data_IF_242476636404
#
_entry.id   IF_242476636404
#
_cell.length_a   1.000
_cell.length_b   1.000
_cell.length_c   1.000
_cell.angle_alpha   90.00
_cell.angle_beta   90.00
_cell.angle_gamma   90.00
#
_symmetry.space_group_name_H-M   'P 1'
#
loop_
_entity.id
_entity.type
_entity.pdbx_description
1 polymer ?
#
# COMPACT_ATOMS: atom_id res chain seq x y z
N UNK A 1 -30.58 19.45 27.76
CA UNK A 1 -30.02 18.33 27.36
C UNK A 1 -29.32 18.33 25.92
N UNK A 2 -27.99 19.02 25.93
CA UNK A 2 -27.24 19.55 24.97
C UNK A 2 -26.91 18.46 24.04
N UNK A 3 -27.11 18.64 23.08
CA UNK A 3 -26.86 17.17 21.29
C UNK A 3 -25.12 17.99 21.56
N UNK A 4 -23.99 16.66 21.84
CA UNK A 4 -22.54 16.46 21.69
C UNK A 4 -22.86 16.55 20.21
N UNK A 5 -22.19 18.20 19.77
CA UNK A 5 -21.82 18.44 18.22
C UNK A 5 -21.56 17.43 17.54
N UNK A 6 -19.90 17.26 18.44
CA UNK A 6 -19.41 15.96 17.96
C UNK A 6 -18.25 16.47 17.06
N UNK A 7 -16.60 15.59 16.85
CA UNK A 7 -15.40 16.19 16.82
C UNK A 7 -15.34 15.65 15.22
N UNK A 8 -15.26 16.81 14.22
CA UNK A 8 -14.56 16.24 12.72
C UNK A 8 -13.84 15.62 12.43
N UNK A 9 -14.51 14.64 12.08
CA UNK A 9 -13.09 13.25 11.76
C UNK A 9 -12.37 13.64 11.01
N UNK A 10 -12.46 14.51 10.08
CA UNK A 10 -11.03 14.96 9.06
C UNK A 10 -10.09 16.01 10.05
N UNK A 11 -10.41 16.73 11.37
CA UNK A 11 -9.53 16.94 12.08
C UNK A 11 -8.42 15.96 12.18
N UNK A 12 -8.52 15.05 12.61
CA UNK A 12 -7.28 13.69 12.93
C UNK A 12 -6.16 13.42 11.51
N UNK A 13 -6.68 14.73 10.35
CA UNK A 13 -5.78 14.45 9.20
C UNK A 13 -5.38 15.72 8.73
N UNK A 14 -4.03 15.56 8.70
CA UNK A 14 -2.93 17.20 7.77
C UNK A 14 -3.80 17.32 6.54
N UNK A 15 -5.12 18.45 6.46
CA UNK A 15 -5.08 19.11 5.24
C UNK A 15 -3.65 20.01 4.56
N UNK A 16 -3.63 19.92 3.59
CA UNK A 16 -2.47 21.10 3.10
C UNK A 16 -2.75 22.48 3.18
N UNK A 17 -2.02 23.73 3.48
CA UNK A 17 -3.06 24.84 3.69
C UNK A 17 -3.26 25.60 2.53
N UNK A 18 -2.75 24.80 1.59
CA UNK A 18 -3.30 25.87 0.30
C UNK A 18 -4.43 24.70 -0.23
N UNK A 19 -4.96 23.97 0.50
CA UNK A 19 -6.24 23.10 -0.18
C UNK A 19 -7.15 23.10 0.75
N UNK A 20 -7.25 23.94 2.06
CA UNK A 20 -7.62 23.76 3.45
C UNK A 20 -9.37 24.27 2.90
N UNK A 21 -9.10 25.19 1.97
CA UNK A 21 -10.47 25.76 1.43
C UNK A 21 -11.52 25.02 0.43
N UNK A 22 -10.45 24.28 0.12
CA UNK A 22 -11.08 23.49 -1.44
C UNK A 22 -11.67 22.06 -0.57
N UNK A 23 -10.98 21.56 0.52
CA UNK A 23 -11.39 20.29 0.74
C UNK A 23 -13.03 20.21 1.42
N UNK A 24 -14.16 19.42 0.81
CA UNK A 24 -15.01 18.89 1.43
C UNK A 24 -15.04 18.79 3.36
N UNK A 25 -15.89 19.43 3.39
CA UNK A 25 -16.04 18.84 5.44
C UNK A 25 -16.82 17.58 5.72
N UNK A 26 -16.32 17.05 6.17
CA UNK A 26 -16.63 15.54 6.20
C UNK A 26 -18.35 15.72 7.03
N UNK A 27 -19.15 14.84 7.01
CA UNK A 27 -20.60 14.62 7.38
C UNK A 27 -20.12 13.97 8.61
N UNK A 28 -18.88 13.19 8.64
CA UNK A 28 -18.91 11.79 10.09
C UNK A 28 -18.27 12.81 11.00
N UNK A 29 -19.31 12.65 12.16
CA UNK A 29 -19.03 13.45 13.85
C UNK A 29 -18.75 12.09 14.47
N UNK A 30 -17.37 12.91 15.32
CA UNK A 30 -16.99 11.98 15.95
C UNK A 30 -17.92 12.45 17.48
N UNK A 31 -18.53 11.29 17.72
CA UNK A 31 -19.31 11.53 19.18
C UNK A 31 -19.05 10.62 20.23
N UNK A 32 -19.20 11.18 21.27
CA UNK A 32 -18.31 10.47 22.60
C UNK A 32 -20.04 9.27 23.02
N UNK A 33 -19.60 8.56 23.63
CA UNK A 33 -20.70 7.43 23.74
C UNK A 33 -21.20 6.68 22.40
N UNK A 34 -21.18 7.50 20.94
CA UNK A 34 -21.81 7.02 19.44
C UNK A 34 -20.42 5.96 18.73
N UNK A 35 -19.48 6.36 19.03
CA UNK A 35 -18.35 6.04 17.67
C UNK A 35 -17.64 5.66 18.92
N UNK A 36 -16.96 4.53 18.22
CA UNK A 36 -16.20 3.55 19.52
C UNK A 36 -15.02 3.70 19.42
N UNK A 37 -14.72 3.94 20.84
CA UNK A 37 -13.48 4.92 21.23
C UNK A 37 -12.77 3.33 21.52
N UNK A 38 -11.39 4.28 21.65
CA UNK A 38 -10.41 3.12 22.39
C UNK A 38 -10.35 2.69 23.88
N UNK A 39 -11.36 3.13 24.76
CA UNK A 39 -11.41 2.41 25.62
C UNK A 39 -12.30 1.38 25.15
N UNK A 40 -13.61 1.57 24.51
CA UNK A 40 -14.53 0.94 24.14
C UNK A 40 -13.76 -0.31 23.41
N UNK A 41 -12.73 -0.39 22.57
CA UNK A 41 -12.38 -1.20 21.66
C UNK A 41 -11.38 -1.99 22.61
N UNK A 42 -10.30 -1.62 23.36
CA UNK A 42 -9.86 -2.39 25.04
C UNK A 42 -11.14 -3.26 25.11
N UNK A 43 -12.23 -2.86 25.91
CA UNK A 43 -12.87 -3.49 26.59
C UNK A 43 -13.94 -4.81 25.47
N UNK A 44 -13.95 -4.72 24.58
CA UNK A 44 -14.11 -5.47 23.28
C UNK A 44 -13.82 -6.70 23.33
N UNK A 45 -12.35 -6.99 24.25
CA UNK A 45 -11.80 -8.33 24.10
C UNK A 45 -11.99 -8.87 25.42
N UNK A 46 -11.53 -10.53 24.79
CA UNK A 46 -11.80 -11.44 26.54
C UNK A 46 -9.98 -10.90 27.25
N UNK A 47 -9.89 -11.56 28.49
CA UNK A 47 -8.47 -11.53 28.90
C UNK A 47 -7.46 -12.36 27.80
N UNK A 48 -8.11 -13.21 27.00
CA UNK A 48 -6.78 -14.15 26.03
C UNK A 48 -6.96 -13.59 24.73
N UNK A 49 -7.65 -12.60 24.30
CA UNK A 49 -7.76 -11.87 23.59
C UNK A 49 -8.90 -11.98 21.87
N UNK A 50 -9.51 -13.00 22.82
CA UNK A 50 -11.28 -13.05 21.63
C UNK A 50 -11.74 -11.62 21.59
N UNK A 51 -12.35 -11.24 20.47
CA UNK A 51 -13.09 -10.05 20.28
C UNK A 51 -14.59 -10.87 20.02
N UNK A 52 -15.33 -10.00 20.57
CA UNK A 52 -16.92 -9.84 20.40
C UNK A 52 -17.46 -9.13 19.32
N UNK A 53 -16.85 -9.76 18.58
CA UNK A 53 -17.27 -8.99 16.69
C UNK A 53 -18.48 -8.48 16.86
N UNK A 54 -19.50 -9.53 17.25
CA UNK A 54 -21.09 -8.61 16.77
C UNK A 54 -21.29 -7.67 17.66
N UNK A 55 -21.02 -6.90 18.86
CA UNK A 55 -21.56 -6.11 19.48
C UNK A 55 -20.67 -4.77 18.79
N UNK A 56 -18.96 -5.15 18.31
CA UNK A 56 -18.33 -4.49 17.70
C UNK A 56 -18.78 -4.13 16.75
N UNK A 57 -19.18 -4.50 15.65
CA UNK A 57 -19.91 -4.67 14.33
C UNK A 57 -20.98 -3.76 14.71
N UNK A 58 -22.03 -4.20 15.68
CA UNK A 58 -23.34 -2.82 15.85
C UNK A 58 -22.66 -1.81 16.17
N UNK A 59 -21.71 -2.07 17.04
CA UNK A 59 -21.59 0.23 17.27
C UNK A 59 -20.54 0.40 16.08
N UNK A 60 -19.66 0.08 15.25
CA UNK A 60 -19.15 0.33 14.32
C UNK A 60 -20.37 0.56 12.96
N UNK A 61 -21.18 0.22 12.91
CA UNK A 61 -22.66 -0.21 11.84
C UNK A 61 -23.49 1.55 12.28
N UNK A 62 -23.35 1.76 13.24
CA UNK A 62 -23.93 3.14 14.25
C UNK A 62 -23.25 4.69 14.35
N UNK A 63 -22.54 4.28 14.53
CA UNK A 63 -21.33 5.23 15.31
C UNK A 63 -19.92 5.90 14.91
N UNK A 64 -19.37 4.86 13.63
CA UNK A 64 -18.05 4.92 13.19
C UNK A 64 -17.00 4.34 14.34
N UNK A 65 -15.71 4.31 13.67
CA UNK A 65 -14.57 4.09 13.98
C UNK A 65 -14.02 5.84 14.74
N UNK A 66 -13.02 4.92 16.18
CA UNK A 66 -12.57 7.09 16.11
C UNK A 66 -11.26 6.58 15.33
N UNK A 67 -10.84 7.60 14.72
CA UNK A 67 -9.50 7.65 13.78
C UNK A 67 -8.06 6.97 14.09
N UNK A 68 -8.37 6.94 15.77
CA UNK A 68 -7.12 6.91 16.30
C UNK A 68 -6.69 5.19 16.48
N UNK A 69 -7.89 4.31 16.23
CA UNK A 69 -7.73 2.70 16.57
C UNK A 69 -8.10 2.26 15.02
N UNK A 70 -8.27 2.98 13.84
CA UNK A 70 -9.17 2.35 12.41
C UNK A 70 -7.86 1.82 12.40
N UNK A 71 -6.80 0.99 12.17
CA UNK A 71 -5.89 0.44 11.85
C UNK A 71 -5.65 -0.89 12.45
N UNK A 72 -6.15 -0.73 14.12
CA UNK A 72 -6.20 -2.10 14.72
C UNK A 72 -7.50 -2.48 14.49
N UNK A 73 -8.54 -1.57 14.42
CA UNK A 73 -9.94 -2.60 13.80
C UNK A 73 -9.86 -2.74 12.47
N UNK A 74 -9.40 -2.31 11.65
CA UNK A 74 -9.51 -2.96 10.12
C UNK A 74 -8.84 -4.35 10.19
N UNK A 75 -7.80 -4.37 10.35
CA UNK A 75 -7.37 -5.71 10.95
C UNK A 75 -8.29 -6.99 10.96
N UNK A 76 -9.45 -6.37 11.11
CA UNK A 76 -10.37 -7.32 12.17
C UNK A 76 -11.16 -7.26 10.87
N UNK A 77 -11.93 -6.09 10.40
CA UNK A 77 -12.89 -6.16 9.17
C UNK A 77 -12.45 -6.51 8.07
N UNK A 78 -11.22 -6.25 7.42
CA UNK A 78 -10.92 -6.74 6.70
C UNK A 78 -10.06 -8.18 6.02
N UNK A 79 -10.57 -9.38 7.57
CA UNK A 79 -10.29 -10.27 8.14
C UNK A 79 -8.82 -10.71 7.95
N UNK A 80 -7.77 -9.80 8.37
CA UNK A 80 -6.57 -9.77 8.50
C UNK A 80 -6.72 -10.91 9.77
N UNK A 81 -7.41 -10.98 10.77
CA UNK A 81 -7.53 -11.16 11.97
C UNK A 81 -8.82 -12.11 12.00
N UNK A 82 -8.71 -13.24 12.47
CA UNK A 82 -10.20 -14.09 12.92
C UNK A 82 -10.54 -13.58 14.52
N UNK A 83 -11.83 -13.32 14.66
CA UNK A 83 -11.99 -12.33 16.05
C UNK A 83 -11.84 -13.55 17.14
N UNK A 84 -11.37 -14.89 17.04
CA UNK A 84 -11.92 -15.63 17.86
C UNK A 84 -9.69 -16.50 17.80
N UNK A 85 -8.95 -15.60 17.31
CA UNK A 85 -7.55 -15.25 17.56
C UNK A 85 -7.40 -14.93 18.85
N UNK A 86 -5.65 -15.60 19.45
CA UNK A 86 -5.54 -15.03 21.05
C UNK A 86 -4.77 -13.59 20.06
N UNK A 87 -4.14 -12.59 21.53
CA UNK A 87 -3.49 -11.77 21.08
C UNK A 87 -2.03 -12.65 20.33
N UNK A 88 -1.37 -13.56 21.00
CA UNK A 88 -0.26 -14.12 20.38
C UNK A 88 -0.38 -14.80 19.09
N UNK A 89 -1.49 -15.66 19.01
CA UNK A 89 -1.65 -15.82 17.74
C UNK A 89 -1.44 -15.00 16.72
N UNK A 90 -2.18 -13.22 17.12
CA UNK A 90 -2.03 -11.97 16.18
C UNK A 90 -0.68 -12.17 16.06
N UNK A 91 0.31 -11.78 16.89
CA UNK A 91 1.42 -11.30 16.70
C UNK A 91 2.20 -11.97 16.17
N UNK A 92 2.27 -13.27 15.75
CA UNK A 92 2.73 -14.45 15.13
C UNK A 92 2.28 -14.39 13.90
N UNK A 93 0.83 -13.99 13.51
CA UNK A 93 0.30 -13.57 12.19
C UNK A 93 1.25 -12.56 11.72
N UNK A 94 0.79 -11.35 12.29
CA UNK A 94 1.94 -10.45 11.40
C UNK A 94 3.06 -10.79 11.63
N UNK A 95 4.22 -11.20 12.13
CA UNK A 95 5.43 -11.47 12.02
C UNK A 95 5.51 -12.21 10.66
N UNK A 96 4.91 -13.46 10.81
CA UNK A 96 4.69 -14.27 9.93
C UNK A 96 4.17 -13.42 8.25
N UNK A 97 3.37 -12.93 8.39
CA UNK A 97 3.17 -11.73 6.81
C UNK A 97 4.17 -10.46 6.57
N UNK A 98 5.06 -9.96 7.31
CA UNK A 98 5.86 -9.42 7.37
C UNK A 98 7.03 -9.98 6.63
N UNK A 99 7.39 -11.29 6.79
CA UNK A 99 8.20 -12.15 6.36
C UNK A 99 8.01 -12.29 5.23
N UNK A 100 6.51 -12.60 4.85
CA UNK A 100 6.24 -13.01 3.25
C UNK A 100 6.52 -11.88 2.36
N UNK A 101 6.09 -10.58 3.41
CA UNK A 101 5.99 -9.89 2.31
C UNK A 101 7.22 -9.23 1.80
N UNK A 102 8.14 -9.09 2.77
CA UNK A 102 9.48 -8.98 2.87
C UNK A 102 10.07 -9.62 1.75
N UNK A 103 10.27 -11.11 2.01
CA UNK A 103 10.40 -11.86 0.79
C UNK A 103 10.07 -11.47 -0.75
N UNK A 104 8.51 -11.21 -1.36
CA UNK A 104 8.20 -10.91 -2.08
C UNK A 104 8.53 -9.70 -2.62
N UNK A 105 9.01 -8.52 -1.62
CA UNK A 105 9.52 -7.77 -2.07
C UNK A 105 11.03 -7.20 -2.43
N UNK A 106 11.85 -8.51 -1.73
CA UNK A 106 12.97 -9.05 -2.60
C UNK A 106 13.13 -9.30 -3.40
N UNK A 107 11.52 -10.43 -4.04
CA UNK A 107 12.06 -10.99 -5.17
C UNK A 107 11.71 -9.35 -6.91
N UNK A 108 10.87 -8.94 -5.84
CA UNK A 108 10.65 -7.59 -7.08
C UNK A 108 12.00 -6.62 -7.16
N UNK A 109 12.72 -6.57 -5.94
CA UNK A 109 13.52 -5.79 -6.03
C UNK A 109 14.96 -6.54 -7.17
N UNK A 110 15.50 -7.83 -6.95
CA UNK A 110 16.13 -8.51 -7.38
C UNK A 110 15.84 -8.36 -9.04
N UNK A 111 14.33 -8.27 -9.50
CA UNK A 111 14.41 -7.96 -10.73
C UNK A 111 14.20 -6.63 -11.29
N UNK A 112 13.72 -5.86 -11.05
CA UNK A 112 13.77 -4.40 -10.59
C UNK A 112 14.18 -3.30 -9.56
N UNK A 113 15.64 -3.19 -9.22
CA UNK A 113 16.29 -2.58 -8.18
C UNK A 113 15.70 -1.15 -7.51
N UNK A 114 14.96 -0.57 -8.25
CA UNK A 114 14.33 0.91 -7.72
C UNK A 114 12.81 0.21 -6.66
N UNK A 115 12.64 -0.96 -6.78
CA UNK A 115 11.71 -1.80 -5.56
C UNK A 115 11.86 -1.93 -3.92
N UNK A 116 11.70 -0.84 -3.23
CA UNK A 116 12.27 -0.48 -1.40
C UNK A 116 13.52 0.49 -1.82
N UNK A 117 13.83 0.97 -2.31
CA UNK A 117 14.52 2.05 -3.04
C UNK A 117 14.04 3.78 -2.21
N UNK A 118 12.85 3.48 -2.07
CA UNK A 118 12.29 5.05 -1.73
C UNK A 118 12.26 5.96 -2.82
N UNK A 119 12.33 5.12 -4.23
CA UNK A 119 12.15 5.81 -5.29
C UNK A 119 10.96 5.05 -6.10
N UNK A 120 10.75 5.94 -7.19
CA UNK A 120 9.55 4.91 -8.00
C UNK A 120 9.74 6.24 -9.44
N UNK A 121 9.30 5.31 -10.84
CA UNK A 121 9.01 5.60 -12.08
C UNK A 121 7.71 6.24 -12.00
N UNK A 122 7.68 6.78 -13.36
CA UNK A 122 6.99 7.72 -14.01
C UNK A 122 6.84 7.41 -15.74
N UNK A 123 7.90 7.62 -15.76
CA UNK A 123 8.26 6.74 -17.39
C UNK A 123 8.46 5.29 -17.96
N UNK A 124 8.30 4.98 -18.76
CA UNK A 124 7.89 3.40 -19.38
C UNK A 124 9.68 3.22 -19.21
N UNK A 125 10.01 1.94 -18.76
CA UNK A 125 11.24 1.52 -19.01
C UNK A 125 11.20 0.59 -19.57
N UNK A 126 10.69 -0.25 -20.62
CA UNK A 126 10.82 -0.96 -21.29
C UNK A 126 9.77 -0.89 -22.32
N UNK A 127 10.00 -1.43 -23.81
CA UNK A 127 9.06 -1.46 -24.39
C UNK A 127 8.13 -2.44 -24.60
N UNK A 128 7.11 -2.62 -25.74
CA UNK A 128 6.08 -3.58 -25.60
C UNK A 128 6.64 -5.51 -25.61
N UNK A 129 8.18 -5.17 -26.48
CA UNK A 129 8.76 -6.24 -26.58
C UNK A 129 9.81 -6.74 -25.85
N UNK A 130 9.59 -5.96 -24.61
CA UNK A 130 10.45 -6.10 -23.67
C UNK A 130 11.96 -5.30 -23.72
N UNK A 131 12.44 -5.08 -24.82
CA UNK A 131 13.59 -4.14 -25.07
C UNK A 131 13.55 -2.66 -24.03
N UNK A 132 15.13 -2.36 -23.28
CA UNK A 132 15.19 -1.70 -22.60
C UNK A 132 14.90 0.19 -23.38
N UNK A 133 14.71 0.97 -22.93
CA UNK A 133 14.02 2.17 -23.66
C UNK A 133 15.56 2.89 -22.69
N UNK A 134 16.27 3.44 -23.73
CA UNK A 134 17.57 4.61 -23.27
C UNK A 134 17.07 5.86 -23.24
N UNK A 135 15.89 6.39 -23.13
CA UNK A 135 15.76 8.04 -23.21
C UNK A 135 16.34 8.24 -21.35
N UNK A 136 17.05 9.17 -21.84
CA UNK A 136 17.65 10.17 -20.56
C UNK A 136 17.58 10.00 -19.33
N UNK A 137 15.67 10.18 -19.36
CA UNK A 137 15.08 10.70 -18.01
C UNK A 137 14.51 9.37 -17.27
N UNK A 138 14.03 8.07 -18.34
CA UNK A 138 13.75 7.01 -18.17
C UNK A 138 15.21 6.55 -17.44
N UNK A 139 16.69 6.57 -17.54
CA UNK A 139 17.86 6.44 -17.06
C UNK A 139 17.43 6.92 -16.08
N UNK A 140 17.47 8.60 -15.74
CA UNK A 140 17.58 9.23 -14.32
C UNK A 140 16.86 8.50 -13.33
N UNK A 141 15.37 7.99 -13.81
CA UNK A 141 14.30 8.07 -12.89
C UNK A 141 14.98 6.56 -12.17
N UNK A 142 15.03 5.88 -13.22
CA UNK A 142 15.22 3.93 -13.02
C UNK A 142 16.57 3.41 -12.52
N UNK A 143 17.68 4.85 -12.39
CA UNK A 143 19.29 4.77 -11.90
C UNK A 143 19.93 5.41 -12.54
N UNK A 144 19.80 6.21 -10.82
CA UNK A 144 20.81 7.59 -10.60
C UNK A 144 21.96 7.61 -10.19
N UNK A 145 22.73 6.53 -10.14
CA UNK A 145 24.05 6.33 -9.48
C UNK A 145 24.87 5.08 -10.87
N UNK A 146 24.14 5.42 -12.05
CA UNK A 146 24.61 4.51 -13.16
C UNK A 146 24.85 5.32 -14.20
N UNK A 147 25.04 7.06 -13.70
CA UNK A 147 25.59 8.10 -15.19
C UNK A 147 26.44 7.68 -15.85
N UNK A 148 27.33 6.85 -15.68
CA UNK A 148 28.76 6.57 -16.23
C UNK A 148 29.69 5.77 -16.70
N UNK A 149 28.63 4.24 -16.46
CA UNK A 149 29.34 3.16 -17.22
C UNK A 149 28.04 2.56 -19.08
N UNK A 150 28.65 2.77 -19.67
CA UNK A 150 28.32 2.03 -21.07
C UNK A 150 29.13 0.82 -20.95
N UNK A 151 29.09 -0.16 -21.27
CA UNK A 151 28.72 -0.86 -22.49
C UNK A 151 28.38 -2.89 -21.99
N UNK A 152 28.15 -3.26 -22.94
CA UNK A 152 27.16 -4.78 -22.94
C UNK A 152 28.28 -5.89 -22.84
N UNK A 153 27.87 -6.78 -21.81
CA UNK A 153 28.52 -8.40 -21.96
C UNK A 153 27.52 -8.89 -22.40
N UNK A 154 27.05 -9.57 -23.86
CA UNK A 154 26.89 -10.70 -24.01
C UNK A 154 27.31 -11.96 -23.55
N UNK A 155 26.88 -12.61 -22.83
CA UNK A 155 26.56 -14.24 -23.00
C UNK A 155 25.70 -15.37 -22.96
N UNK A 156 25.07 -16.07 -23.96
CA UNK A 156 24.20 -16.67 -23.62
C UNK A 156 24.49 -17.74 -23.28
N UNK A 157 23.05 -18.20 -22.25
CA UNK A 157 23.53 -19.73 -22.13
C UNK A 157 22.24 -20.44 -22.15
N UNK A 158 21.88 -21.28 -23.43
CA UNK A 158 20.61 -21.93 -23.70
C UNK A 158 20.42 -23.01 -22.57
N UNK A 159 19.06 -22.76 -22.11
CA UNK A 159 18.42 -23.74 -20.60
C UNK A 159 17.08 -23.50 -20.82
N UNK A 160 16.03 -25.04 -21.59
CA UNK A 160 14.73 -25.29 -21.03
C UNK A 160 14.04 -23.82 -22.04
N UNK A 161 13.34 -23.86 -23.30
CA UNK A 161 12.83 -23.02 -23.41
C UNK A 161 11.24 -22.88 -22.93
N UNK A 162 10.61 -23.47 -22.68
CA UNK A 162 9.52 -23.12 -22.30
C UNK A 162 8.99 -22.24 -21.24
N UNK A 163 9.45 -22.80 -19.91
CA UNK A 163 9.30 -22.26 -18.61
C UNK A 163 10.22 -20.86 -18.70
N UNK A 164 11.20 -20.45 -19.17
CA UNK A 164 12.13 -19.49 -19.11
C UNK A 164 11.09 -18.36 -20.13
N UNK A 165 10.92 -18.89 -21.07
CA UNK A 165 9.81 -17.84 -21.71
C UNK A 165 8.42 -17.31 -21.50
N UNK A 166 8.30 -17.91 -20.65
CA UNK A 166 6.71 -17.84 -19.65
C UNK A 166 6.89 -16.86 -18.34
N UNK A 167 8.24 -17.22 -17.57
CA UNK A 167 9.23 -16.17 -16.47
C UNK A 167 8.97 -14.90 -17.49
N UNK A 168 9.69 -14.85 -18.52
CA UNK A 168 10.27 -13.48 -19.04
C UNK A 168 8.81 -12.60 -19.57
N UNK A 169 7.74 -13.06 -20.08
CA UNK A 169 6.38 -13.03 -20.00
C UNK A 169 6.00 -12.73 -18.90
N UNK A 170 5.97 -12.53 -18.01
CA UNK A 170 5.71 -12.20 -16.49
C UNK A 170 6.24 -11.46 -16.09
N UNK A 171 7.68 -10.80 -16.54
CA UNK A 171 8.80 -9.91 -15.51
C UNK A 171 8.54 -8.85 -16.92
N UNK A 172 8.04 -8.86 -17.99
CA UNK A 172 7.69 -7.43 -18.93
C UNK A 172 6.58 -6.80 -19.03
N UNK A 173 5.58 -8.10 -18.43
CA UNK A 173 4.23 -7.40 -17.93
C UNK A 173 3.88 -6.97 -17.15
N UNK A 174 5.19 -7.32 -15.87
CA UNK A 174 4.83 -6.35 -14.86
C UNK A 174 5.76 -5.27 -14.31
N UNK A 175 6.57 -4.94 -15.48
CA UNK A 175 7.41 -3.85 -15.76
C UNK A 175 7.07 -3.09 -16.65
N UNK A 176 5.95 -3.40 -17.58
CA UNK A 176 5.17 -2.67 -18.07
C UNK A 176 3.94 -2.35 -16.74
N UNK A 177 3.48 -2.20 -16.05
CA UNK A 177 2.70 -1.71 -14.89
C UNK A 177 3.73 -1.00 -14.66
N UNK A 178 4.17 -0.72 -13.88
CA UNK A 178 5.32 0.06 -12.84
C UNK A 178 5.28 1.77 -13.35
N UNK A 179 5.41 1.99 -14.52
CA UNK A 179 4.99 3.76 -14.63
C UNK A 179 3.51 3.76 -14.37
N UNK A 180 2.88 2.85 -14.69
CA UNK A 180 1.47 3.68 -14.63
C UNK A 180 1.21 3.36 -13.31
N UNK A 181 1.52 2.71 -12.11
CA UNK A 181 1.12 2.71 -10.92
C UNK A 181 2.01 4.43 -10.49
N UNK A 182 3.33 4.15 -10.73
CA UNK A 182 4.01 5.77 -10.79
C UNK A 182 3.63 6.83 -10.84
N UNK A 183 2.61 7.08 -12.04
CA UNK A 183 1.62 7.97 -12.94
C UNK A 183 0.42 7.81 -11.66
N UNK A 184 -0.15 7.29 -11.33
CA UNK A 184 -1.42 7.05 -10.20
C UNK A 184 -0.56 7.69 -8.76
N UNK A 185 0.46 6.92 -8.68
CA UNK A 185 0.96 7.45 -7.19
C UNK A 185 1.06 8.87 -7.03
N UNK A 186 1.70 9.88 -8.16
CA UNK A 186 1.88 11.42 -8.00
C UNK A 186 0.31 11.60 -8.29
N UNK A 187 -0.85 10.99 -8.57
CA UNK A 187 -2.29 11.98 -8.83
C UNK A 187 -2.90 11.23 -7.80
N UNK A 188 -2.50 10.54 -6.34
CA UNK A 188 -3.21 10.04 -5.17
C UNK A 188 -2.79 11.45 -4.77
N UNK A 189 -4.25 10.99 -3.73
CA UNK A 189 -4.70 12.65 -2.92
C UNK A 189 -4.25 13.83 -2.25
N UNK A 190 -4.09 14.85 -3.06
CA UNK A 190 -2.76 15.36 -3.11
C UNK A 190 -3.16 17.23 -2.36
N UNK A 191 -4.24 16.46 -1.54
CA UNK A 191 -5.21 17.67 -0.51
C UNK A 191 -4.21 17.29 0.80
N UNK A 192 -3.82 15.53 1.45
CA UNK A 192 -3.39 15.37 2.49
C UNK A 192 -1.64 15.81 2.62
N UNK A 193 -1.10 16.26 3.71
CA UNK A 193 0.08 16.48 3.84
C UNK A 193 0.87 15.14 4.18
N UNK A 194 0.03 14.14 4.52
CA UNK A 194 0.29 12.68 3.88
C UNK A 194 1.46 11.91 3.01
N UNK A 195 0.84 12.75 1.97
CA UNK A 195 0.49 11.68 0.41
C UNK A 195 1.97 13.13 -0.50
N UNK A 196 2.14 13.95 0.13
CA UNK A 196 3.49 14.97 -0.01
C UNK A 196 4.55 14.85 0.56
N UNK A 197 4.73 13.76 1.01
CA UNK A 197 6.06 12.93 1.75
C UNK A 197 6.48 11.78 0.60
N UNK A 198 7.69 12.08 0.20
CA UNK A 198 7.95 10.60 -1.23
C UNK A 198 8.30 9.60 0.14
N UNK A 199 8.50 9.59 1.00
CA UNK A 199 8.54 8.56 1.79
C UNK A 199 7.58 8.04 1.98
N UNK A 200 6.08 8.22 1.98
CA UNK A 200 5.30 7.68 2.11
C UNK A 200 4.80 7.01 0.26
N UNK A 201 4.68 8.01 -0.83
CA UNK A 201 4.45 8.20 -1.95
C UNK A 201 5.11 6.51 -2.62
N UNK A 202 6.29 6.75 -2.40
CA UNK A 202 7.24 5.32 -2.44
C UNK A 202 6.75 4.40 -1.91
N UNK A 203 6.68 4.13 -0.46
CA UNK A 203 5.36 2.74 0.14
C UNK A 203 4.69 2.60 -0.56
N UNK A 204 3.86 3.65 -1.16
CA UNK A 204 2.55 3.02 -1.75
C UNK A 204 2.99 2.45 -2.90
N UNK A 205 3.94 3.06 -3.49
CA UNK A 205 3.89 2.48 -5.18
C UNK A 205 5.50 0.75 -4.91
N UNK A 206 5.82 1.10 -4.11
CA UNK A 206 6.36 -0.08 -3.44
C UNK A 206 5.20 -1.67 -3.00
N UNK A 207 4.20 -1.27 -2.29
CA UNK A 207 2.96 -1.99 -1.92
C UNK A 207 2.09 -2.08 -3.45
N UNK A 208 1.83 -1.34 -4.33
CA UNK A 208 1.37 -1.88 -5.63
C UNK A 208 2.13 -2.86 -6.34
N UNK A 209 3.55 -2.46 -6.41
CA UNK A 209 4.10 -3.38 -7.54
C UNK A 209 4.48 -4.23 -6.74
N UNK A 210 4.71 -4.74 -5.82
CA UNK A 210 4.90 -5.52 -4.60
C UNK A 210 3.37 -6.93 -5.16
N UNK A 211 2.52 -5.77 -5.04
CA UNK A 211 0.97 -6.70 -5.02
C UNK A 211 0.84 -7.18 -6.67
N UNK A 212 1.36 -6.42 -8.01
CA UNK A 212 0.61 -6.63 -9.23
C UNK A 212 2.13 -7.89 -9.20
N UNK A 213 2.99 -8.34 -8.98
CA UNK A 213 4.20 -8.98 -8.66
C UNK A 213 3.47 -10.80 -8.11
N UNK A 214 3.00 -10.25 -6.91
CA UNK A 214 2.14 -11.36 -6.15
C UNK A 214 0.83 -11.90 -7.30
N UNK A 215 0.01 -10.76 -7.23
CA UNK A 215 -1.47 -11.44 -8.20
C UNK A 215 -1.27 -10.97 -9.43
N UNK A 216 -0.76 -11.80 -10.57
CA UNK A 216 -0.41 -11.75 -12.13
C UNK A 216 -1.91 -11.94 -12.80
N UNK A 217 -3.12 -12.15 -12.06
CA UNK A 217 -4.09 -12.45 -12.91
C UNK A 217 -5.08 -11.45 -12.43
N UNK A 218 -4.63 -10.74 -11.53
CA UNK A 218 -5.23 -9.42 -11.35
C UNK A 218 -4.08 -7.96 -12.05
N UNK A 219 -3.05 -8.65 -11.39
CA UNK A 219 -2.08 -7.19 -11.60
C UNK A 219 -2.47 -6.05 -11.27
N UNK A 220 -2.20 -4.63 -12.06
CA UNK A 220 -2.56 -3.33 -11.67
C UNK A 220 -3.62 -3.15 -12.53
N UNK A 221 -4.26 -2.51 -11.59
CA UNK A 221 -5.88 -1.60 -12.82
C UNK A 221 -5.71 -0.46 -11.87
N UNK A 222 -5.81 0.87 -12.84
CA UNK A 222 -5.88 2.07 -12.45
C UNK A 222 -7.47 2.49 -11.00
N UNK A 223 -6.61 2.99 -10.35
CA UNK A 223 -7.41 2.86 -9.19
C UNK A 223 -8.00 2.30 -8.09
N UNK A 224 -6.74 0.87 -8.38
CA UNK A 224 -6.08 0.03 -7.18
C UNK A 224 -5.14 0.36 -6.11
#
# INVERSE_FOLDING_TARGET
MWRDPGTPADSFYQVRPECANDVPKTKFKIKVGRTLSVRKWQAAFTPDGYLDIGRTLGRIQRGGIHPSIRGEVWEFLLGCYDPKSTFDEREQIRQRRRAQYAVLKEECRLVFPLVGSGRFITAPVITDNGEPIQDPIVLLEASPDKGLALLPEENGTSHNSATVKEVDKKIIQWKLTLHQIGLDVVRTDRTLVFYEKQENLSKLWDILAVYAWFDTDVGYCQGV
#
